data_IF_866590614931
#
_entry.id   IF_866590614931
#
_cell.length_a   1.000
_cell.length_b   1.000
_cell.length_c   1.000
_cell.angle_alpha   90.00
_cell.angle_beta   90.00
_cell.angle_gamma   90.00
#
_symmetry.space_group_name_H-M   'P 1'
#
loop_
_entity.id
_entity.type
_entity.pdbx_description
1 polymer ?
#
# COMPACT_ATOMS: atom_id res chain seq x y z
N UNK A 1 15.14 -13.04 -6.79
CA UNK A 1 16.31 -12.35 -6.46
C UNK A 1 16.78 -12.84 -5.06
N UNK A 2 16.45 -13.83 -4.29
CA UNK A 2 17.20 -14.53 -2.82
C UNK A 2 17.56 -15.54 -3.17
N UNK A 3 16.83 -16.46 -4.04
CA UNK A 3 16.98 -17.74 -4.48
C UNK A 3 18.83 -17.74 -4.85
N UNK A 4 19.44 -16.45 -5.15
CA UNK A 4 20.67 -17.19 -5.92
C UNK A 4 21.74 -16.82 -4.76
N UNK A 5 21.25 -16.53 -3.54
CA UNK A 5 22.29 -16.37 -2.45
C UNK A 5 22.92 -17.83 -2.47
N UNK A 6 23.91 -17.88 -1.78
CA UNK A 6 24.52 -18.95 -1.22
C UNK A 6 24.10 -19.11 0.35
N UNK A 7 24.77 -20.05 1.18
CA UNK A 7 24.08 -20.37 2.23
C UNK A 7 24.66 -19.09 3.31
N UNK A 8 25.58 -18.71 2.86
CA UNK A 8 27.05 -17.96 4.09
C UNK A 8 26.23 -16.39 3.98
N UNK A 9 25.96 -16.12 2.20
CA UNK A 9 25.08 -14.61 2.00
C UNK A 9 24.08 -14.82 2.35
N UNK A 10 23.12 -15.29 2.78
CA UNK A 10 21.71 -16.16 3.44
C UNK A 10 21.87 -16.18 4.83
N UNK A 11 22.70 -16.58 5.54
CA UNK A 11 23.05 -16.58 7.12
C UNK A 11 23.11 -14.69 7.76
N UNK A 12 23.85 -13.96 6.65
CA UNK A 12 24.21 -12.54 7.31
C UNK A 12 23.34 -11.65 6.50
N UNK A 13 21.92 -11.82 5.24
CA UNK A 13 21.23 -11.53 5.25
C UNK A 13 19.83 -11.51 6.62
N UNK A 14 19.71 -13.14 7.00
CA UNK A 14 19.17 -12.67 8.22
C UNK A 14 19.62 -12.14 9.42
N UNK A 15 20.81 -12.59 9.78
CA UNK A 15 21.24 -11.96 10.75
C UNK A 15 21.01 -10.40 10.79
N UNK A 16 21.37 -9.59 9.58
CA UNK A 16 20.93 -8.01 9.38
C UNK A 16 19.67 -7.83 10.04
N UNK A 17 18.88 -8.61 9.28
CA UNK A 17 17.13 -8.43 9.56
C UNK A 17 17.09 -8.50 10.68
N UNK A 18 17.65 -9.83 11.29
CA UNK A 18 17.22 -9.82 12.96
C UNK A 18 17.12 -8.72 14.11
N UNK A 19 18.87 -8.33 13.56
CA UNK A 19 19.00 -7.07 14.23
C UNK A 19 19.03 -5.74 14.03
N UNK A 20 18.17 -5.69 13.05
CA UNK A 20 17.80 -4.16 12.86
C UNK A 20 16.13 -4.73 13.09
N UNK A 21 15.71 -4.20 14.59
CA UNK A 21 14.37 -3.29 14.61
C UNK A 21 13.84 -2.38 13.49
N UNK A 22 13.30 -3.08 12.31
CA UNK A 22 12.26 -3.22 11.60
C UNK A 22 11.10 -2.67 12.26
N UNK A 23 10.91 -1.00 12.44
CA UNK A 23 9.78 -0.70 12.29
C UNK A 23 9.03 -0.74 11.45
N UNK A 24 8.69 -1.30 10.92
CA UNK A 24 7.13 -1.79 9.45
C UNK A 24 6.40 -0.27 10.43
N UNK A 25 6.41 1.24 9.41
CA UNK A 25 5.14 1.60 9.79
C UNK A 25 3.61 1.06 9.01
N UNK A 26 3.25 0.75 10.10
CA UNK A 26 1.65 0.00 9.43
C UNK A 26 1.39 1.00 8.62
N UNK A 27 0.21 0.14 7.42
CA UNK A 27 0.25 0.70 6.37
C UNK A 27 -1.45 1.76 6.65
N UNK A 28 -0.90 2.82 6.68
CA UNK A 28 -2.26 3.61 7.16
C UNK A 28 -3.01 3.35 5.71
N UNK A 29 -3.94 3.12 5.71
CA UNK A 29 -5.21 2.96 4.26
C UNK A 29 -5.81 4.15 4.65
N UNK A 30 -5.94 5.26 3.67
CA UNK A 30 -6.90 6.15 4.13
C UNK A 30 -8.06 5.83 3.85
N UNK A 31 -9.45 6.49 4.22
CA UNK A 31 -10.60 6.00 3.74
C UNK A 31 -10.98 6.42 2.46
N UNK A 32 -12.06 5.73 2.09
CA UNK A 32 -12.49 5.82 0.63
C UNK A 32 -13.20 7.42 0.38
N UNK A 33 -13.44 8.02 1.66
CA UNK A 33 -14.10 9.37 1.46
C UNK A 33 -13.08 10.27 1.79
N UNK A 34 -11.74 9.98 2.13
CA UNK A 34 -10.79 11.04 2.06
C UNK A 34 -10.34 11.02 0.41
N UNK A 35 -10.15 9.56 0.39
CA UNK A 35 -9.76 9.88 -1.14
C UNK A 35 -10.46 10.28 -2.06
N UNK A 36 -11.99 10.16 -1.99
CA UNK A 36 -12.94 11.07 -2.80
C UNK A 36 -12.93 12.18 -2.95
N UNK A 37 -12.40 12.62 -1.31
CA UNK A 37 -12.90 14.49 -1.53
C UNK A 37 -11.42 14.93 -1.62
N UNK A 38 -10.22 13.93 -1.57
CA UNK A 38 -8.83 14.76 -2.60
C UNK A 38 -9.24 15.18 -4.06
N UNK A 39 -9.57 13.91 -4.85
CA UNK A 39 -9.78 13.92 -5.90
C UNK A 39 -11.01 15.02 -6.24
N UNK A 40 -12.33 15.07 -5.76
CA UNK A 40 -13.09 16.34 -5.79
C UNK A 40 -12.50 17.64 -5.37
N UNK A 41 -11.92 17.69 -4.47
CA UNK A 41 -11.16 18.68 -4.29
C UNK A 41 -10.02 19.64 -5.54
N UNK A 42 -10.10 18.84 -6.41
CA UNK A 42 -8.96 19.70 -7.58
C UNK A 42 -9.80 19.77 -8.56
N UNK A 43 -11.41 20.15 -8.37
CA UNK A 43 -12.32 20.45 -9.32
C UNK A 43 -12.28 19.97 -10.83
N UNK A 44 -11.13 18.79 -11.04
CA UNK A 44 -10.70 18.03 -12.50
C UNK A 44 -11.12 17.00 -13.08
N UNK A 45 -12.16 16.71 -12.11
CA UNK A 45 -12.91 15.48 -12.44
C UNK A 45 -14.35 15.85 -12.49
N UNK A 46 -15.02 14.98 -13.61
CA UNK A 46 -16.09 14.93 -13.50
C UNK A 46 -16.96 13.89 -12.86
N UNK A 47 -18.21 14.44 -12.33
CA UNK A 47 -18.76 13.66 -11.18
C UNK A 47 -18.98 12.10 -11.62
N UNK A 48 -19.50 11.68 -12.90
CA UNK A 48 -19.46 10.87 -13.20
C UNK A 48 -18.02 9.46 -13.30
N UNK A 49 -17.30 10.42 -13.02
CA UNK A 49 -15.46 9.75 -12.63
C UNK A 49 -15.61 9.62 -11.67
N UNK A 50 -16.03 10.12 -10.45
CA UNK A 50 -16.14 10.30 -9.16
C UNK A 50 -16.56 8.73 -9.09
N UNK A 51 -17.87 9.19 -9.27
CA UNK A 51 -18.91 7.79 -9.08
C UNK A 51 -17.88 6.44 -9.12
N UNK A 52 -17.31 6.11 -10.28
CA UNK A 52 -17.29 4.86 -10.87
C UNK A 52 -15.79 4.95 -9.88
N UNK A 53 -14.92 6.08 -9.37
CA UNK A 53 -13.86 5.23 -8.32
C UNK A 53 -14.05 4.98 -7.20
N UNK A 54 -15.06 6.13 -6.99
CA UNK A 54 -16.07 5.25 -5.49
C UNK A 54 -16.27 3.60 -5.66
N UNK A 55 -17.52 3.36 -6.51
CA UNK A 55 -17.34 1.69 -6.52
C UNK A 55 -16.26 1.00 -6.66
N UNK A 56 -14.84 1.21 -7.28
CA UNK A 56 -14.09 0.55 -8.07
C UNK A 56 -13.59 0.63 -7.16
N UNK A 57 -12.69 1.50 -5.83
CA UNK A 57 -12.30 1.85 -4.47
C UNK A 57 -13.54 0.46 -3.38
N UNK A 58 -14.30 0.71 -3.65
CA UNK A 58 -15.06 -0.35 -2.75
C UNK A 58 -14.67 -1.68 -2.84
N UNK A 59 -14.60 -1.93 -4.30
CA UNK A 59 -14.90 -3.19 -5.01
C UNK A 59 -13.00 -3.90 -4.83
N UNK A 60 -12.36 -3.31 -4.89
CA UNK A 60 -11.18 -3.57 -4.87
C UNK A 60 -10.22 -3.50 -3.40
N UNK A 61 -11.15 -2.95 -2.42
CA UNK A 61 -10.89 -3.12 -0.83
C UNK A 61 -10.68 -4.82 -0.49
N UNK A 62 -9.82 -4.97 -0.05
CA UNK A 62 -9.32 -6.57 0.15
C UNK A 62 -10.27 -7.07 1.44
N UNK A 63 -10.14 -5.85 2.58
CA UNK A 63 -11.38 -6.63 3.68
C UNK A 63 -11.99 -5.56 3.54
N UNK A 64 -13.32 -6.66 3.79
CA UNK A 64 -15.11 -6.31 4.50
C UNK A 64 -14.75 -6.05 5.70
#
# INVERSE_FOLDING_TARGET
MVESLNEEERMEVMRRLQTRNLSFKAFNKDSVDNILRDFAETNSYEEDFLADLEEGLKKSSPYK
#
